data_IF_754041223274
#
_entry.id   IF_754041223274
#
_cell.length_a   1.000
_cell.length_b   1.000
_cell.length_c   1.000
_cell.angle_alpha   90.00
_cell.angle_beta   90.00
_cell.angle_gamma   90.00
#
_symmetry.space_group_name_H-M   'P 1'
#
loop_
_entity.id
_entity.type
_entity.pdbx_description
1 polymer ?
#
# COMPACT_ATOMS: atom_id res chain seq x y z
N UNK A 1 -6.03 14.85 39.52
CA UNK A 1 -4.77 14.00 39.05
C UNK A 1 -3.54 14.06 39.35
N UNK A 2 -2.94 13.19 39.99
CA UNK A 2 -2.14 13.11 40.92
C UNK A 2 -0.75 13.44 40.10
N UNK A 3 -0.05 13.58 41.00
CA UNK A 3 1.26 14.21 40.55
C UNK A 3 2.45 13.03 39.50
N UNK A 4 2.08 12.19 39.83
CA UNK A 4 2.74 10.82 39.00
C UNK A 4 2.28 10.57 37.66
N UNK A 5 1.12 11.12 37.66
CA UNK A 5 0.72 11.09 35.91
C UNK A 5 0.75 11.86 34.84
N UNK A 6 1.23 13.29 35.37
CA UNK A 6 1.68 14.52 34.81
C UNK A 6 3.27 14.01 34.82
N UNK A 7 4.17 13.69 35.34
CA UNK A 7 5.50 13.20 35.27
C UNK A 7 5.83 11.85 34.28
N UNK A 8 4.97 10.98 34.51
CA UNK A 8 4.97 10.27 33.33
C UNK A 8 4.54 10.36 32.29
N UNK A 9 3.31 11.38 31.98
CA UNK A 9 3.40 11.90 30.52
C UNK A 9 4.50 12.95 30.11
N UNK A 10 5.03 13.67 30.91
CA UNK A 10 6.17 14.38 30.83
C UNK A 10 7.75 13.89 30.42
N UNK A 11 7.65 12.55 31.20
CA UNK A 11 8.86 11.32 30.64
C UNK A 11 8.68 10.71 29.09
N UNK A 12 7.75 10.53 28.71
CA UNK A 12 6.83 9.45 28.06
C UNK A 12 7.18 10.40 26.29
N UNK A 13 7.01 11.99 26.47
CA UNK A 13 7.14 13.23 25.81
C UNK A 13 8.60 13.11 25.54
N UNK A 14 9.37 13.27 26.76
CA UNK A 14 10.91 13.44 26.37
C UNK A 14 11.60 12.76 26.03
N UNK A 15 11.27 10.92 26.18
CA UNK A 15 11.77 10.13 25.23
C UNK A 15 11.67 10.22 23.95
N UNK A 16 10.32 10.57 23.52
CA UNK A 16 9.88 10.36 22.40
C UNK A 16 10.99 11.93 21.65
N UNK A 17 11.07 13.04 22.37
CA UNK A 17 11.59 13.66 21.48
C UNK A 17 12.80 13.60 21.54
N UNK A 18 13.56 12.73 22.71
CA UNK A 18 15.43 12.86 22.63
C UNK A 18 15.41 11.70 21.71
N UNK A 19 14.97 10.84 21.21
CA UNK A 19 14.64 9.44 20.21
C UNK A 19 14.59 10.53 19.10
N UNK A 20 13.56 11.44 18.92
CA UNK A 20 13.34 12.33 17.45
C UNK A 20 14.78 13.14 17.11
N UNK A 21 15.63 13.28 18.51
CA UNK A 21 16.45 14.65 18.19
C UNK A 21 18.48 13.79 17.91
N UNK A 22 18.41 12.91 17.77
CA UNK A 22 19.68 12.00 17.65
C UNK A 22 20.00 11.90 16.18
N UNK A 23 19.05 12.36 15.16
CA UNK A 23 19.71 12.18 13.95
C UNK A 23 19.68 14.14 13.22
N UNK A 24 20.59 14.44 13.93
CA UNK A 24 21.18 15.82 13.05
C UNK A 24 22.18 16.74 13.96
N UNK A 25 23.56 16.03 13.71
CA UNK A 25 24.53 16.96 13.64
C UNK A 25 25.73 16.71 13.14
N UNK A 26 26.21 17.25 12.15
CA UNK A 26 27.38 17.50 10.76
C UNK A 26 27.13 17.12 9.58
N UNK A 27 27.08 18.09 8.84
CA UNK A 27 26.76 17.76 7.34
C UNK A 27 28.50 17.85 6.91
N UNK A 28 28.84 16.78 5.46
CA UNK A 28 29.20 17.04 5.39
C UNK A 28 28.28 16.74 3.46
N UNK A 29 28.57 17.89 2.52
CA UNK A 29 28.01 17.73 1.19
C UNK A 29 28.45 16.59 0.08
N UNK A 30 27.28 15.37 -0.05
CA UNK A 30 27.63 14.62 -0.51
C UNK A 30 26.19 14.15 -1.69
N UNK A 31 25.92 14.22 -2.76
CA UNK A 31 25.58 13.42 -3.70
C UNK A 31 24.08 13.33 -3.88
N UNK A 32 23.58 14.10 -5.11
CA UNK A 32 22.43 13.40 -5.26
C UNK A 32 22.06 11.77 -5.92
N UNK A 33 21.78 11.14 -4.22
CA UNK A 33 22.20 9.56 -4.77
C UNK A 33 20.15 9.65 -4.65
N UNK A 34 19.26 8.90 -5.32
CA UNK A 34 18.20 8.77 -5.44
C UNK A 34 17.49 8.43 -4.30
N UNK A 35 16.44 10.07 -4.22
CA UNK A 35 15.04 10.30 -3.71
C UNK A 35 14.33 8.98 -3.24
N UNK A 36 14.42 7.90 -4.66
CA UNK A 36 13.23 7.01 -4.99
C UNK A 36 13.98 5.88 -4.44
N UNK A 37 15.12 5.65 -4.44
CA UNK A 37 15.11 4.55 -3.68
C UNK A 37 15.35 4.92 -2.19
N UNK A 38 15.68 5.68 -1.24
CA UNK A 38 15.62 6.14 -0.01
C UNK A 38 13.73 6.12 0.22
N UNK A 39 13.09 6.86 0.10
CA UNK A 39 11.55 6.45 0.01
C UNK A 39 11.01 5.05 -0.13
N UNK A 40 11.88 3.98 -1.16
CA UNK A 40 11.32 2.85 -0.87
C UNK A 40 11.70 2.01 0.14
N UNK A 41 13.21 2.09 0.48
CA UNK A 41 13.12 1.95 1.76
C UNK A 41 12.64 2.20 3.46
N UNK A 42 12.40 3.21 3.18
CA UNK A 42 11.56 4.01 4.50
C UNK A 42 10.17 2.95 4.35
N UNK A 43 9.88 2.88 3.44
CA UNK A 43 8.48 2.37 3.21
C UNK A 43 8.51 1.07 3.89
N UNK A 44 9.51 0.53 3.27
CA UNK A 44 10.38 -1.14 4.11
C UNK A 44 10.04 -1.56 5.60
N UNK A 45 11.03 -0.20 5.70
CA UNK A 45 11.04 0.26 7.34
C UNK A 45 9.40 0.42 7.86
N UNK A 46 9.11 1.43 7.65
CA UNK A 46 7.38 1.28 8.39
C UNK A 46 6.67 -0.09 8.22
N UNK A 47 6.87 -0.61 6.81
CA UNK A 47 6.40 -1.97 6.40
C UNK A 47 6.34 -3.04 7.68
N UNK A 48 7.90 -3.06 8.01
CA UNK A 48 8.39 -3.98 9.14
C UNK A 48 8.27 -3.50 10.36
N UNK A 49 8.10 -2.40 10.79
CA UNK A 49 7.14 -1.88 11.99
C UNK A 49 5.86 -2.29 12.14
N UNK A 50 5.39 -1.75 11.22
CA UNK A 50 3.71 -2.86 11.64
C UNK A 50 3.99 -4.08 12.01
N UNK A 51 4.67 -4.85 11.11
CA UNK A 51 4.64 -6.60 11.55
C UNK A 51 5.00 -6.69 13.03
N UNK A 52 6.10 -5.86 13.19
CA UNK A 52 6.23 -6.38 14.45
C UNK A 52 4.95 -6.14 15.59
N UNK A 53 4.96 -4.62 15.17
CA UNK A 53 3.58 -4.24 16.37
C UNK A 53 2.96 -5.01 16.08
N UNK A 54 2.06 -5.47 15.04
CA UNK A 54 1.22 -6.30 14.73
C UNK A 54 1.05 -7.71 15.46
N UNK A 55 2.53 -8.36 15.81
CA UNK A 55 2.75 -9.19 16.79
C UNK A 55 2.78 -9.01 17.99
N UNK A 56 2.81 -7.61 18.61
CA UNK A 56 2.61 -7.58 19.87
C UNK A 56 1.35 -6.98 20.78
N UNK A 57 0.49 -6.50 19.66
CA UNK A 57 -0.98 -6.16 19.69
C UNK A 57 -1.32 -7.37 21.04
N UNK A 58 -2.22 -7.27 21.55
CA UNK A 58 -3.01 -8.01 22.36
C UNK A 58 -4.75 -7.40 22.45
N UNK A 59 -4.94 -6.84 21.84
CA UNK A 59 -6.49 -6.60 20.98
C UNK A 59 -6.49 -6.97 19.74
N UNK A 60 -7.46 -8.36 19.81
CA UNK A 60 -7.46 -9.00 18.30
C UNK A 60 -7.97 -8.32 17.19
N UNK A 61 -8.77 -7.15 17.66
CA UNK A 61 -9.38 -6.03 16.44
C UNK A 61 -8.42 -5.67 15.85
N UNK A 62 -7.50 -4.55 16.67
CA UNK A 62 -6.21 -3.94 16.22
C UNK A 62 -5.17 -4.73 15.76
N UNK A 63 -4.60 -6.08 15.79
CA UNK A 63 -3.99 -6.90 15.70
C UNK A 63 -4.65 -7.12 14.03
N UNK A 64 -6.21 -7.58 13.98
CA UNK A 64 -6.51 -8.21 12.86
C UNK A 64 -6.73 -6.86 11.90
N UNK A 65 -6.81 -5.31 12.31
CA UNK A 65 -6.82 -4.41 11.35
C UNK A 65 -4.95 -4.83 11.09
N UNK A 66 -4.31 -4.57 11.65
CA UNK A 66 -3.33 -4.22 11.27
C UNK A 66 -2.62 -5.22 10.26
N UNK A 67 -2.82 -6.52 10.19
CA UNK A 67 -2.48 -7.58 9.30
C UNK A 67 -3.10 -7.60 7.76
N UNK A 68 -4.29 -6.98 8.30
CA UNK A 68 -4.95 -6.30 6.80
C UNK A 68 -4.80 -5.10 6.13
N UNK A 69 -3.59 -4.48 6.81
CA UNK A 69 -3.14 -3.18 6.27
C UNK A 69 -1.42 -4.04 5.68
N UNK A 70 -0.93 -4.99 6.24
CA UNK A 70 0.52 -5.51 5.88
C UNK A 70 0.11 -6.19 4.42
N UNK A 71 -1.25 -7.15 5.09
CA UNK A 71 -1.62 -7.79 3.46
C UNK A 71 -1.80 -6.94 2.05
N UNK A 72 -2.25 -6.05 2.24
CA UNK A 72 -2.61 -4.96 1.08
C UNK A 72 -1.25 -4.27 0.77
N UNK A 73 -0.28 -3.51 1.81
CA UNK A 73 1.05 -2.88 1.89
C UNK A 73 2.26 -3.87 0.99
N UNK A 74 1.86 -5.34 1.32
CA UNK A 74 2.95 -6.12 0.68
C UNK A 74 2.86 -5.91 -0.82
N UNK A 75 1.33 -5.63 -1.51
CA UNK A 75 0.99 -6.10 -2.80
C UNK A 75 1.64 -4.32 -3.27
N UNK A 76 1.25 -3.20 -2.69
CA UNK A 76 2.05 -2.29 -3.23
C UNK A 76 3.70 -2.36 -3.17
N UNK A 77 4.17 -2.51 -2.00
CA UNK A 77 5.93 -2.42 -1.62
C UNK A 77 6.18 -3.28 -2.95
N UNK A 78 5.43 -4.83 -3.31
CA UNK A 78 6.11 -5.58 -4.32
C UNK A 78 6.02 -5.27 -5.52
N UNK A 79 5.05 -4.63 -5.62
CA UNK A 79 4.73 -4.11 -7.28
C UNK A 79 5.76 -2.71 -7.67
N UNK A 80 6.06 -1.95 -6.53
CA UNK A 80 6.89 -0.88 -6.58
C UNK A 80 8.38 -1.33 -6.88
N UNK A 81 8.81 -2.36 -6.22
CA UNK A 81 10.21 -3.16 -6.43
C UNK A 81 10.68 -3.71 -6.84
N UNK A 82 9.47 -4.05 -8.49
CA UNK A 82 9.36 -4.65 -9.57
C UNK A 82 9.25 -3.33 -10.95
N UNK A 83 8.03 -2.28 -10.41
CA UNK A 83 7.97 -1.26 -11.30
C UNK A 83 8.39 0.40 -10.51
N UNK A 84 9.79 0.70 -10.37
CA UNK A 84 10.40 1.75 -9.61
C UNK A 84 9.71 3.30 -10.59
N UNK A 85 8.98 2.99 -11.99
CA UNK A 85 8.29 4.30 -12.59
C UNK A 85 7.35 4.26 -11.93
N UNK A 86 6.20 3.56 -11.05
CA UNK A 86 4.98 4.07 -10.64
C UNK A 86 5.77 4.70 -8.86
N UNK A 87 6.50 4.97 -8.67
CA UNK A 87 7.04 5.43 -7.13
C UNK A 87 6.07 6.86 -7.23
N UNK A 88 6.01 7.53 -8.14
CA UNK A 88 5.33 8.99 -8.04
C UNK A 88 4.03 8.77 -7.55
N UNK A 89 3.21 7.98 -8.34
CA UNK A 89 1.98 7.51 -7.80
C UNK A 89 1.33 7.27 -6.92
N UNK A 90 2.47 6.17 -6.09
CA UNK A 90 2.13 5.82 -4.74
C UNK A 90 2.90 6.61 -3.91
N UNK A 91 3.69 7.86 -3.84
CA UNK A 91 4.02 9.17 -3.00
C UNK A 91 3.12 9.08 -1.36
N UNK A 92 2.03 9.23 -1.67
CA UNK A 92 0.71 9.53 -0.79
C UNK A 92 0.76 8.19 0.35
N UNK A 93 0.67 6.64 -0.07
CA UNK A 93 0.64 5.55 0.18
C UNK A 93 2.47 5.63 1.27
N UNK A 94 3.56 5.99 1.09
CA UNK A 94 4.65 5.71 1.11
C UNK A 94 5.07 6.85 2.48
N UNK A 95 4.89 8.23 2.08
CA UNK A 95 5.28 9.14 2.62
C UNK A 95 4.25 9.79 4.00
N UNK A 96 2.73 8.95 3.92
CA UNK A 96 1.93 9.32 5.14
C UNK A 96 1.13 7.83 5.64
N UNK A 97 0.72 7.36 4.56
CA UNK A 97 -0.77 6.45 4.96
C UNK A 97 0.03 4.90 5.50
N UNK A 98 1.64 4.75 5.21
CA UNK A 98 2.51 3.60 5.98
C UNK A 98 3.04 4.13 6.93
N UNK A 99 4.08 5.24 7.02
CA UNK A 99 4.41 5.72 8.16
C UNK A 99 2.93 5.91 9.51
N UNK A 100 2.43 6.93 9.49
CA UNK A 100 1.13 6.60 10.10
C UNK A 100 0.99 5.67 10.95
N UNK A 101 0.32 4.45 9.61
CA UNK A 101 0.03 3.33 10.36
C UNK A 101 1.06 2.83 11.17
N UNK A 102 2.53 2.72 10.88
CA UNK A 102 3.42 2.38 11.85
C UNK A 102 3.14 2.95 13.37
N UNK A 103 3.20 4.45 12.75
CA UNK A 103 3.15 5.14 14.30
C UNK A 103 2.09 5.08 15.61
N UNK A 104 1.20 5.07 14.69
CA UNK A 104 -0.28 4.68 15.27
C UNK A 104 -0.17 3.31 16.16
N UNK A 105 0.92 2.39 15.52
CA UNK A 105 0.28 0.60 16.10
C UNK A 105 1.39 1.00 17.21
N UNK A 106 2.70 1.71 17.16
CA UNK A 106 3.58 1.34 18.06
C UNK A 106 3.43 2.51 19.59
N UNK A 107 2.45 3.23 18.85
CA UNK A 107 1.41 4.20 20.47
C UNK A 107 0.28 2.99 20.95
N UNK A 108 0.12 2.09 20.23
CA UNK A 108 -1.03 1.29 20.75
C UNK A 108 -0.65 0.21 21.15
N UNK A 109 0.51 -0.47 21.08
CA UNK A 109 1.36 -1.04 21.66
C UNK A 109 1.95 -0.61 22.93
N UNK A 110 2.38 0.85 23.32
CA UNK A 110 2.73 0.92 24.39
C UNK A 110 1.83 1.22 25.48
N UNK A 111 0.38 1.67 24.62
CA UNK A 111 -0.67 1.82 25.89
C UNK A 111 -0.88 0.89 26.30
N UNK A 112 -0.95 -0.68 25.73
CA UNK A 112 -1.27 -2.06 26.11
C UNK A 112 0.07 -2.34 26.97
N UNK A 113 1.17 -2.09 26.39
CA UNK A 113 1.72 -2.20 27.96
C UNK A 113 1.49 -1.82 28.70
N UNK A 114 1.08 -0.26 28.96
CA UNK A 114 0.50 0.25 30.35
C UNK A 114 -0.15 -0.51 31.37
N UNK A 115 -1.11 -1.52 30.82
CA UNK A 115 -2.37 -2.01 31.72
C UNK A 115 -2.83 -0.74 31.85
N UNK A 116 -3.25 0.62 31.78
CA UNK A 116 -4.21 1.49 32.36
C UNK A 116 -5.63 1.79 31.34
N UNK A 117 -6.70 0.82 32.03
CA UNK A 117 -7.51 0.46 31.28
C UNK A 117 -8.76 1.35 31.88
N UNK A 118 -8.64 2.71 31.66
CA UNK A 118 -9.14 3.63 31.67
C UNK A 118 -10.17 4.65 30.21
N UNK A 119 -11.22 4.75 30.86
CA UNK A 119 -12.54 5.00 29.41
C UNK A 119 -11.71 5.76 27.93
N UNK A 120 -10.73 7.31 28.95
CA UNK A 120 -9.94 8.04 27.62
C UNK A 120 -8.81 6.89 26.86
N UNK A 121 -8.04 5.88 27.89
CA UNK A 121 -7.35 5.15 26.95
C UNK A 121 -8.47 4.13 25.91
N UNK A 122 -9.34 3.59 26.58
CA UNK A 122 -10.24 3.00 25.44
C UNK A 122 -11.21 3.58 24.09
N UNK A 123 -11.31 5.14 24.36
CA UNK A 123 -12.01 5.66 23.28
C UNK A 123 -10.75 5.97 22.62
N UNK A 124 -9.43 6.50 22.78
CA UNK A 124 -8.39 6.29 21.72
C UNK A 124 -8.23 5.43 21.13
N UNK A 125 -8.42 4.03 21.81
CA UNK A 125 -7.78 2.68 20.81
C UNK A 125 -9.03 2.52 19.94
N UNK A 126 -10.34 2.79 20.11
CA UNK A 126 -11.33 2.55 19.21
C UNK A 126 -11.43 3.71 18.01
N UNK A 127 -10.94 5.36 18.57
CA UNK A 127 -10.52 6.17 17.10
C UNK A 127 -9.68 5.86 16.80
N UNK A 128 -8.30 5.29 17.05
CA UNK A 128 -7.34 4.26 16.04
C UNK A 128 -8.19 3.62 15.39
N UNK A 129 -8.76 2.32 15.69
CA UNK A 129 -9.63 1.13 14.75
C UNK A 129 -10.20 1.71 13.91
N UNK A 130 -10.83 2.60 14.47
CA UNK A 130 -11.76 3.37 12.77
C UNK A 130 -11.08 4.07 11.94
N UNK A 131 -9.22 5.53 12.29
CA UNK A 131 -8.82 5.48 11.60
C UNK A 131 -7.79 4.08 10.33
N UNK A 132 -7.48 3.13 11.56
CA UNK A 132 -7.27 1.81 10.63
C UNK A 132 -7.88 1.36 9.63
N UNK A 133 -8.99 1.65 9.76
CA UNK A 133 -10.18 0.57 8.62
C UNK A 133 -10.05 1.58 7.37
N UNK A 134 -10.36 3.26 7.93
CA UNK A 134 -9.99 4.11 6.84
C UNK A 134 -8.83 4.12 5.99
N UNK A 135 -7.88 3.66 6.76
CA UNK A 135 -6.53 3.71 6.18
C UNK A 135 -6.46 2.05 5.21
N UNK A 136 -7.25 1.26 5.16
CA UNK A 136 -7.66 0.01 4.79
C UNK A 136 -8.14 0.50 3.31
N UNK A 137 -9.09 1.63 3.47
CA UNK A 137 -9.63 1.53 1.88
C UNK A 137 -8.47 2.61 1.49
N UNK A 138 -7.45 3.72 1.77
CA UNK A 138 -7.01 4.54 1.55
C UNK A 138 -5.97 3.67 0.64
N UNK A 139 -5.18 2.53 1.46
CA UNK A 139 -4.33 1.73 0.76
C UNK A 139 -4.73 0.94 -0.89
N UNK A 140 -5.91 0.72 -0.79
CA UNK A 140 -6.97 0.01 -1.73
C UNK A 140 -6.94 0.55 -3.18
N UNK A 141 -7.24 1.87 -2.77
CA UNK A 141 -7.22 3.40 -3.55
C UNK A 141 -5.97 3.84 -4.11
N UNK A 142 -5.12 3.77 -3.23
CA UNK A 142 -3.66 3.93 -3.87
C UNK A 142 -2.97 3.24 -5.04
N UNK A 143 -3.67 2.20 -4.21
CA UNK A 143 -3.30 0.75 -5.50
C UNK A 143 -3.60 0.62 -6.71
N UNK A 144 -5.32 0.67 -6.59
CA UNK A 144 -5.67 1.02 -7.96
C UNK A 144 -5.56 1.68 -8.84
N UNK A 145 -5.29 3.70 -8.00
CA UNK A 145 -4.81 4.54 -8.86
C UNK A 145 -3.12 4.02 -9.86
N UNK A 146 -2.34 2.91 -8.98
CA UNK A 146 -1.15 2.81 -9.42
C UNK A 146 -0.94 2.08 -10.59
N UNK A 147 -2.13 0.93 -10.62
CA UNK A 147 -2.73 -0.02 -11.45
C UNK A 147 -3.08 0.73 -12.92
N UNK A 148 -3.92 1.70 -12.60
CA UNK A 148 -4.91 2.27 -13.72
C UNK A 148 -3.44 3.34 -14.69
N UNK A 149 -2.68 3.70 -14.18
CA UNK A 149 -1.72 4.46 -14.82
C UNK A 149 -0.73 3.19 -15.61
N UNK A 150 -0.53 2.18 -15.28
CA UNK A 150 -0.11 0.54 -15.94
C UNK A 150 -0.77 0.13 -17.06
N UNK A 151 -2.24 0.24 -16.96
CA UNK A 151 -3.31 -0.25 -17.35
C UNK A 151 -3.04 0.71 -18.74
N UNK A 152 -3.27 1.96 -18.42
CA UNK A 152 -2.92 2.94 -19.77
C UNK A 152 -1.81 3.03 -20.28
N UNK A 153 -0.57 3.01 -19.59
CA UNK A 153 0.53 3.03 -20.81
C UNK A 153 0.85 1.60 -21.05
N UNK A 154 -0.14 0.43 -20.71
CA UNK A 154 0.30 -0.67 -21.73
C UNK A 154 -0.58 -0.84 -22.82
N UNK A 155 -2.04 0.13 -22.87
CA UNK A 155 -3.05 0.94 -24.22
C UNK A 155 -2.18 1.32 -24.96
N UNK A 156 -1.26 1.95 -24.83
CA UNK A 156 -0.55 2.87 -25.34
C UNK A 156 0.43 2.07 -26.47
N UNK A 157 1.34 1.31 -25.81
CA UNK A 157 2.10 0.32 -26.24
C UNK A 157 1.45 -0.30 -27.45
N UNK A 158 0.73 -0.69 -26.68
CA UNK A 158 -0.49 -1.81 -28.01
C UNK A 158 -1.25 -0.56 -29.10
N UNK A 159 -1.39 -0.02 -29.01
CA UNK A 159 -1.79 1.01 -30.26
C UNK A 159 -0.04 1.05 -31.12
N UNK A 160 0.19 1.34 -30.46
CA UNK A 160 1.55 1.77 -31.09
C UNK A 160 2.13 0.33 -31.80
N UNK A 161 2.19 -0.93 -31.33
CA UNK A 161 2.49 -1.76 -31.94
C UNK A 161 1.28 -2.44 -32.63
N UNK A 162 -0.24 -2.42 -33.01
CA UNK A 162 -0.98 -2.14 -34.40
C UNK A 162 -0.47 -1.46 -35.30
N UNK A 163 -0.05 -0.21 -34.92
CA UNK A 163 0.06 0.72 -35.69
C UNK A 163 1.44 0.37 -36.87
N UNK A 164 2.33 -0.11 -36.17
CA UNK A 164 3.40 -1.03 -36.95
C UNK A 164 3.51 -1.88 -37.79
N UNK A 165 2.09 -3.11 -37.11
CA UNK A 165 2.11 -4.24 -37.43
C UNK A 165 0.89 -3.99 -38.54
N UNK A 166 0.19 -2.79 -38.93
CA UNK A 166 -0.93 -2.10 -39.94
C UNK A 166 0.45 -1.43 -40.80
N UNK A 167 1.57 -1.20 -40.65
CA UNK A 167 2.39 -0.49 -41.29
C UNK A 167 3.25 -1.73 -42.40
N UNK A 168 3.47 -2.86 -41.75
CA UNK A 168 4.56 -3.57 -42.15
C UNK A 168 3.09 -4.90 -42.82
N UNK A 169 1.66 -4.39 -43.14
CA UNK A 169 0.88 -5.37 -43.96
C UNK A 169 -0.08 -6.58 -43.46
N UNK A 170 0.36 -6.66 -42.04
CA UNK A 170 0.21 -7.66 -41.27
C UNK A 170 -0.99 -7.50 -40.71
N UNK A 171 -2.32 -7.94 -41.14
CA UNK A 171 -3.44 -8.14 -40.93
C UNK A 171 -3.74 -9.30 -40.51
N UNK A 172 -4.08 -9.97 -39.19
CA UNK A 172 -4.36 -11.32 -39.04
C UNK A 172 -5.92 -10.60 -37.23
N UNK A 173 -6.58 -11.24 -37.87
CA UNK A 173 -7.93 -10.85 -36.76
C UNK A 173 -7.48 -11.64 -35.56
N UNK A 174 -7.40 -10.70 -34.59
CA UNK A 174 -8.06 -10.21 -32.91
C UNK A 174 -9.53 -9.64 -33.10
N UNK A 175 -10.37 -10.42 -32.95
CA UNK A 175 -11.53 -9.81 -32.68
C UNK A 175 -11.41 -9.55 -31.33
N UNK A 176 -11.30 -8.36 -30.99
CA UNK A 176 -11.93 -7.62 -29.74
C UNK A 176 -12.73 -7.08 -30.12
N UNK A 177 -14.16 -7.21 -29.52
CA UNK A 177 -15.56 -6.38 -29.96
C UNK A 177 -14.62 -4.87 -29.41
N UNK A 178 -15.19 -4.11 -30.20
CA UNK A 178 -14.59 -2.95 -29.58
C UNK A 178 -16.31 -2.90 -29.08
N UNK A 179 -16.17 -2.57 -27.84
CA UNK A 179 -17.41 -2.24 -26.90
C UNK A 179 -17.58 -0.59 -27.58
N UNK A 180 -18.47 -0.64 -28.37
CA UNK A 180 -18.72 0.89 -28.75
C UNK A 180 -19.06 1.60 -27.46
N UNK A 181 -18.32 2.35 -26.86
CA UNK A 181 -18.71 3.20 -26.28
C UNK A 181 -18.99 4.38 -26.40
N UNK A 182 -20.46 3.53 -26.12
CA UNK A 182 -21.58 5.00 -26.65
C UNK A 182 -20.81 5.82 -25.43
N UNK A 183 -20.68 7.60 -25.84
CA UNK A 183 -20.46 8.46 -25.08
C UNK A 183 -21.16 8.90 -24.09
N UNK A 184 -21.57 8.55 -23.00
CA UNK A 184 -22.23 8.35 -21.76
C UNK A 184 -21.97 9.96 -21.52
N UNK A 185 -23.05 11.00 -21.79
CA UNK A 185 -22.49 12.42 -21.03
C UNK A 185 -22.57 12.29 -19.71
N UNK A 186 -21.30 12.86 -19.18
CA UNK A 186 -20.61 13.16 -17.72
C UNK A 186 -21.81 13.68 -16.92
N UNK A 187 -23.01 13.65 -16.45
CA UNK A 187 -24.01 14.48 -15.68
C UNK A 187 -23.36 14.72 -14.16
N UNK A 188 -23.13 16.17 -13.96
CA UNK A 188 -22.55 15.71 -12.43
C UNK A 188 -23.24 14.95 -11.45
N UNK A 189 -22.36 14.60 -10.28
CA UNK A 189 -22.75 13.57 -9.67
C UNK A 189 -23.59 14.09 -8.34
N UNK A 190 -24.77 13.88 -8.49
CA UNK A 190 -25.80 13.65 -7.41
C UNK A 190 -25.63 12.08 -7.11
N UNK A 191 -25.41 11.75 -5.76
CA UNK A 191 -25.81 10.93 -4.78
C UNK A 191 -25.70 9.75 -4.88
N UNK A 192 -25.24 8.75 -3.84
CA UNK A 192 -26.00 7.57 -3.29
C UNK A 192 -26.22 6.17 -3.90
N UNK A 193 -24.87 5.47 -4.33
CA UNK A 193 -24.59 3.87 -3.48
C UNK A 193 -23.76 3.26 -3.96
N UNK A 194 -22.87 3.12 -3.52
CA UNK A 194 -21.59 2.74 -3.15
C UNK A 194 -21.81 0.50 -3.45
N UNK A 195 -22.45 0.16 -3.26
CA UNK A 195 -22.84 -1.49 -3.31
C UNK A 195 -23.05 -2.15 -4.67
N UNK A 196 -22.98 -1.04 -5.86
CA UNK A 196 -23.30 -1.94 -7.38
C UNK A 196 -21.32 -2.32 -7.81
N UNK A 197 -20.57 -0.68 -7.07
CA UNK A 197 -18.85 -0.79 -7.95
C UNK A 197 -18.13 -2.11 -6.75
N UNK A 198 -18.68 -2.71 -5.86
CA UNK A 198 -18.23 -4.12 -5.48
C UNK A 198 -17.99 -5.07 -6.35
N UNK A 199 -18.62 -5.34 -7.39
CA UNK A 199 -18.53 -6.13 -8.34
C UNK A 199 -17.25 -6.06 -9.69
N UNK A 200 -16.91 -4.77 -9.92
CA UNK A 200 -16.36 -4.81 -11.00
C UNK A 200 -14.61 -4.90 -10.56
N UNK A 201 -14.36 -4.46 -9.57
CA UNK A 201 -13.32 -3.97 -8.99
C UNK A 201 -12.59 -5.81 -9.02
N UNK A 202 -13.43 -6.69 -8.55
CA UNK A 202 -12.86 -7.76 -7.98
C UNK A 202 -12.35 -8.30 -9.24
N UNK A 203 -13.06 -8.61 -10.30
CA UNK A 203 -13.22 -9.62 -11.85
C UNK A 203 -11.45 -8.62 -12.08
N UNK A 204 -10.93 -7.26 -12.34
CA UNK A 204 -9.59 -7.10 -12.82
C UNK A 204 -8.71 -7.21 -11.85
N UNK A 205 -8.36 -7.76 -10.89
CA UNK A 205 -8.18 -8.44 -9.40
C UNK A 205 -7.29 -9.56 -10.17
N UNK A 206 -8.04 -10.47 -10.16
CA UNK A 206 -8.05 -12.02 -10.22
C UNK A 206 -6.89 -12.53 -11.71
N UNK A 207 -7.40 -11.48 -12.68
CA UNK A 207 -6.84 -11.71 -14.06
C UNK A 207 -4.83 -10.95 -13.86
N UNK A 208 -4.65 -10.44 -13.47
CA UNK A 208 -3.32 -9.98 -12.73
C UNK A 208 -2.10 -11.29 -12.43
N UNK A 209 -3.37 -11.98 -11.44
CA UNK A 209 -2.70 -13.14 -10.40
C UNK A 209 -2.09 -14.08 -11.01
N UNK A 210 -2.85 -14.50 -12.46
CA UNK A 210 -2.63 -15.82 -13.12
C UNK A 210 -1.69 -15.41 -14.45
N UNK A 211 -1.11 -14.49 -14.16
CA UNK A 211 0.63 -14.19 -15.60
C UNK A 211 2.19 -14.39 -14.62
N UNK A 212 1.88 -14.46 -13.32
CA UNK A 212 2.93 -14.76 -12.81
C UNK A 212 3.22 -15.84 -12.40
N UNK A 213 2.62 -17.05 -12.72
CA UNK A 213 2.65 -18.28 -11.95
C UNK A 213 3.54 -19.51 -12.96
N UNK A 214 3.36 -18.93 -14.15
CA UNK A 214 3.43 -20.29 -15.43
C UNK A 214 5.34 -19.92 -15.66
N UNK A 215 6.29 -19.47 -14.46
CA UNK A 215 7.64 -19.60 -14.77
C UNK A 215 8.41 -20.21 -14.18
N UNK A 216 7.10 -21.14 -12.98
CA UNK A 216 8.37 -22.49 -11.89
C UNK A 216 7.84 -23.38 -12.12
N UNK A 217 7.47 -24.17 -13.26
CA UNK A 217 6.90 -25.58 -13.59
C UNK A 217 7.96 -26.05 -15.14
N UNK A 218 8.87 -25.23 -15.32
CA UNK A 218 9.79 -25.85 -15.95
C UNK A 218 11.09 -26.28 -15.66
N UNK A 219 11.28 -27.62 -14.97
CA UNK A 219 12.40 -28.36 -15.36
C UNK A 219 12.28 -29.46 -14.21
N UNK A 220 12.96 -30.64 -14.32
CA UNK A 220 13.20 -31.66 -13.70
C UNK A 220 13.07 -33.11 -14.87
N UNK A 221 14.30 -32.55 -15.66
CA UNK A 221 15.00 -33.79 -16.31
C UNK A 221 14.67 -35.12 -16.91
N UNK A 222 14.70 -35.59 -18.18
CA UNK A 222 15.46 -36.10 -18.50
C UNK A 222 15.51 -37.88 -18.00
N UNK A 223 14.68 -38.29 -18.77
CA UNK A 223 15.72 -39.58 -19.18
C UNK A 223 14.81 -40.66 -19.95
N UNK A 224 15.41 -41.48 -20.36
CA UNK A 224 14.92 -42.80 -21.55
C UNK A 224 14.95 -43.90 -21.07
N UNK A 225 13.41 -44.88 -21.35
CA UNK A 225 13.65 -46.59 -21.66
C UNK A 225 12.84 -46.49 -22.66
N UNK A 226 13.18 -47.31 -23.73
CA UNK A 226 13.50 -48.33 -24.38
C UNK A 226 11.91 -48.99 -25.27
#
# INVERSE_FOLDING_TARGET
MDGNVILAIGILVVIVYKLSKKATLSAPVKMVQDDKSDRLAKGQEDYEDITYSACQLRDRELRGLALALQKRGKRIMTYLRQHPQALPAARQFLDYYQDRTAALLRQCVTLEQTELNNPETQKILCQTKETLQDFTLAYEKQFAKIMNLQLNDMEAELKVARHMLEGDGIEQGMGTQMVEMEEVPVKPAEDNNWQTAKKIGVAALTVLGAVGLYKLLGNKKDAPKE
#
